data_IF_867688255696
#
_entry.id   IF_867688255696
#
_cell.length_a   1.000
_cell.length_b   1.000
_cell.length_c   1.000
_cell.angle_alpha   90.00
_cell.angle_beta   90.00
_cell.angle_gamma   90.00
#
_symmetry.space_group_name_H-M   'P 1'
#
loop_
_entity.id
_entity.type
_entity.pdbx_description
1 polymer ?
#
# COMPACT_ATOMS: atom_id res chain seq x y z
N UNK A 1 5.04 8.50 17.40
CA UNK A 1 6.10 8.69 15.85
C UNK A 1 5.92 9.38 14.84
N UNK A 2 6.92 9.99 14.36
CA UNK A 2 6.96 11.06 13.38
C UNK A 2 7.21 10.19 12.30
N UNK A 3 6.30 11.45 11.05
CA UNK A 3 6.13 11.01 9.76
C UNK A 3 7.28 9.91 8.94
N UNK A 4 8.78 9.97 9.36
CA UNK A 4 9.45 9.55 8.38
C UNK A 4 9.63 8.00 9.40
N UNK A 5 9.52 7.62 10.79
CA UNK A 5 9.50 6.35 11.42
C UNK A 5 8.08 5.83 10.95
N UNK A 6 7.08 6.81 10.62
CA UNK A 6 5.77 6.26 10.15
C UNK A 6 5.98 4.85 8.86
N UNK A 7 6.50 5.77 7.71
CA UNK A 7 6.72 5.30 6.63
C UNK A 7 7.59 4.29 6.65
N UNK A 8 8.80 4.48 7.51
CA UNK A 8 9.98 3.07 7.81
C UNK A 8 8.96 1.42 8.53
N UNK A 9 8.12 2.10 9.04
CA UNK A 9 7.34 0.95 10.15
C UNK A 9 6.40 0.14 8.76
N UNK A 10 5.85 1.04 8.03
CA UNK A 10 5.10 0.19 7.31
C UNK A 10 5.86 -0.34 6.08
N UNK A 11 7.12 -0.14 5.87
CA UNK A 11 8.20 -0.62 5.12
C UNK A 11 8.25 -2.00 5.18
N UNK A 12 8.74 -2.24 6.51
CA UNK A 12 8.99 -3.67 6.92
C UNK A 12 7.97 -4.26 7.64
N UNK A 13 6.43 -3.77 7.54
CA UNK A 13 5.07 -4.93 7.62
C UNK A 13 5.71 -5.00 5.92
N UNK A 14 5.76 -4.72 4.99
CA UNK A 14 5.13 -4.99 3.46
C UNK A 14 6.89 -5.66 3.26
N UNK A 15 7.82 -5.49 3.73
CA UNK A 15 9.05 -6.97 3.25
C UNK A 15 8.22 -8.18 4.27
N UNK A 16 7.55 -8.24 5.26
CA UNK A 16 7.35 -8.94 5.92
C UNK A 16 6.09 -9.96 4.78
N UNK A 17 5.13 -9.17 4.55
CA UNK A 17 3.74 -9.82 4.32
C UNK A 17 4.49 -9.98 3.07
N UNK A 18 5.38 -9.58 1.82
CA UNK A 18 6.10 -10.03 0.79
C UNK A 18 6.29 -11.40 0.85
N UNK A 19 7.85 -11.25 2.27
CA UNK A 19 8.09 -12.41 2.24
C UNK A 19 7.61 -14.04 2.56
N UNK A 20 6.63 -13.63 3.20
CA UNK A 20 5.62 -14.47 3.43
C UNK A 20 4.94 -15.05 2.18
N UNK A 21 4.25 -14.37 1.55
CA UNK A 21 3.61 -14.87 -0.44
C UNK A 21 5.00 -15.30 -0.50
N UNK A 22 5.96 -14.73 -1.19
CA UNK A 22 7.01 -15.23 -1.51
C UNK A 22 7.00 -16.66 -0.90
N UNK A 23 7.29 -17.15 0.23
CA UNK A 23 7.64 -18.37 0.45
C UNK A 23 6.54 -19.52 0.45
N UNK A 24 4.93 -19.11 0.76
CA UNK A 24 3.35 -20.04 0.25
C UNK A 24 2.81 -20.37 -1.46
N UNK A 25 4.19 -19.40 -2.01
CA UNK A 25 3.38 -19.22 -3.28
C UNK A 25 4.09 -20.39 -4.26
N UNK A 26 5.50 -20.99 -4.06
CA UNK A 26 5.66 -21.58 -4.78
C UNK A 26 5.40 -23.29 -4.23
N UNK A 27 5.10 -23.24 -2.75
CA UNK A 27 4.15 -24.18 -2.15
C UNK A 27 2.71 -24.83 -2.51
N UNK A 28 2.25 -23.85 -3.03
CA UNK A 28 0.44 -23.60 -3.22
C UNK A 28 1.00 -24.23 -4.77
N UNK A 29 2.10 -23.63 -6.03
CA UNK A 29 1.87 -24.15 -6.97
C UNK A 29 2.20 -25.38 -7.54
N UNK A 30 3.04 -26.02 -7.00
CA UNK A 30 3.07 -27.44 -6.83
C UNK A 30 1.97 -28.38 -6.49
N UNK A 31 1.40 -27.79 -5.66
CA UNK A 31 0.29 -28.28 -5.00
C UNK A 31 -0.72 -28.61 -6.04
N UNK A 32 -1.10 -27.19 -6.80
CA UNK A 32 -1.81 -27.24 -7.73
C UNK A 32 -2.16 -27.77 -9.03
N UNK A 33 -0.57 -27.99 -9.32
CA UNK A 33 -0.13 -28.81 -10.46
C UNK A 33 0.19 -30.34 -10.51
N UNK A 34 -0.37 -30.77 -9.06
CA UNK A 34 -0.20 -31.90 -8.78
C UNK A 34 -1.56 -32.61 -9.51
N UNK A 35 -2.86 -31.71 -8.70
CA UNK A 35 -4.00 -32.12 -8.99
C UNK A 35 -4.51 -32.19 -10.47
N UNK A 36 -5.19 -33.44 -10.61
CA UNK A 36 -6.47 -33.59 -11.85
C UNK A 36 -7.48 -32.20 -11.97
N UNK A 37 -7.82 -32.37 -13.41
CA UNK A 37 -9.05 -31.33 -13.81
C UNK A 37 -10.27 -31.35 -12.49
N UNK A 38 -10.56 -32.11 -12.52
CA UNK A 38 -11.77 -32.04 -11.07
C UNK A 38 -11.32 -32.06 -9.85
N UNK A 39 -10.50 -32.31 -9.24
CA UNK A 39 -9.97 -31.41 -8.37
C UNK A 39 -9.14 -30.34 -8.75
N UNK A 40 -8.59 -29.66 -9.29
CA UNK A 40 -8.75 -28.20 -9.76
C UNK A 40 -10.11 -27.52 -9.74
N UNK A 41 -10.86 -28.28 -10.24
CA UNK A 41 -12.10 -27.44 -10.38
C UNK A 41 -12.63 -27.32 -8.72
N UNK A 42 -12.87 -28.48 -8.07
CA UNK A 42 -13.38 -28.39 -6.41
C UNK A 42 -12.37 -27.12 -6.07
N UNK A 43 -11.20 -27.31 -6.30
CA UNK A 43 -10.26 -26.37 -5.21
C UNK A 43 -10.24 -24.73 -5.55
N UNK A 44 -10.69 -24.66 -7.09
CA UNK A 44 -10.92 -23.29 -7.60
C UNK A 44 -12.69 -23.01 -7.20
N UNK A 45 -13.04 -23.88 -6.36
CA UNK A 45 -14.56 -23.40 -6.00
C UNK A 45 -14.65 -23.40 -4.53
N UNK A 46 -13.57 -23.72 -3.57
CA UNK A 46 -12.95 -23.15 -2.24
C UNK A 46 -12.66 -22.02 -2.38
N UNK A 47 -13.49 -21.30 -2.10
CA UNK A 47 -14.02 -19.56 -1.25
C UNK A 47 -14.24 -19.99 0.13
N UNK A 48 -13.59 -19.16 0.91
CA UNK A 48 -13.72 -19.29 2.83
C UNK A 48 -15.39 -20.08 2.95
N UNK A 49 -15.43 -20.94 2.92
CA UNK A 49 -16.55 -21.86 3.36
C UNK A 49 -17.71 -21.42 3.68
N UNK A 50 -19.02 -20.96 3.83
CA UNK A 50 -20.38 -21.03 4.45
C UNK A 50 -20.62 -19.33 4.21
N UNK A 51 -20.32 -18.55 3.09
CA UNK A 51 -21.27 -17.11 2.67
C UNK A 51 -21.45 -16.94 1.69
N UNK A 52 -22.29 -17.34 0.31
CA UNK A 52 -22.78 -17.26 -0.73
C UNK A 52 -21.71 -15.56 -0.89
N UNK A 53 -21.83 -14.89 -0.31
CA UNK A 53 -21.39 -13.41 -0.40
C UNK A 53 -20.48 -13.24 0.08
N UNK A 54 -19.42 -14.22 0.56
CA UNK A 54 -17.45 -14.60 0.64
C UNK A 54 -16.32 -13.87 -0.38
N UNK A 55 -17.09 -14.41 -1.80
CA UNK A 55 -16.32 -13.78 -3.24
C UNK A 55 -17.02 -12.86 -2.89
N UNK A 56 -18.02 -11.95 -2.79
CA UNK A 56 -18.08 -10.91 -3.11
C UNK A 56 -17.96 -9.91 -2.14
N UNK A 57 -17.34 -10.42 -0.80
CA UNK A 57 -16.54 -9.79 0.24
C UNK A 57 -15.17 -9.29 -0.25
N UNK A 58 -14.92 -10.55 -0.23
CA UNK A 58 -13.62 -11.03 -0.61
C UNK A 58 -12.79 -9.82 -2.00
N UNK A 59 -13.54 -10.36 -2.89
CA UNK A 59 -13.11 -9.36 -3.94
C UNK A 59 -13.67 -7.76 -3.62
N UNK A 60 -14.54 -7.45 -2.88
CA UNK A 60 -15.01 -5.74 -2.49
C UNK A 60 -13.56 -5.68 -1.45
N UNK A 61 -12.93 -6.04 -0.23
CA UNK A 61 -12.17 -5.77 -0.25
C UNK A 61 -10.53 -5.97 -0.76
N UNK A 62 -10.38 -6.75 -1.71
CA UNK A 62 -9.46 -6.84 -2.43
C UNK A 62 -9.84 -5.59 -3.76
N UNK A 63 -10.75 -5.26 -4.30
CA UNK A 63 -11.14 -4.31 -4.94
C UNK A 63 -11.32 -2.61 -4.19
N UNK A 64 -10.99 -2.84 -2.81
CA UNK A 64 -10.96 -1.76 -1.79
C UNK A 64 -9.67 -1.04 -1.90
N UNK A 65 -8.48 -2.80 -1.98
CA UNK A 65 -7.05 -3.05 -1.81
C UNK A 65 -6.66 -2.12 -3.22
N UNK A 66 -7.83 -1.84 -4.47
CA UNK A 66 -7.29 -1.40 -5.97
C UNK A 66 -8.10 -0.16 -6.04
N UNK A 67 -8.98 0.03 -5.46
CA UNK A 67 -9.60 1.53 -6.14
C UNK A 67 -9.07 2.46 -5.79
N UNK A 68 -9.05 3.03 -6.63
CA UNK A 68 -8.23 4.68 -6.76
C UNK A 68 -8.87 5.84 -6.01
N UNK A 69 -10.11 5.43 -5.47
CA UNK A 69 -10.95 6.31 -4.63
C UNK A 69 -10.41 6.01 -2.90
N UNK A 70 -9.74 5.06 -2.54
CA UNK A 70 -9.58 4.45 -1.24
C UNK A 70 -7.86 5.58 -0.85
N UNK A 71 -7.45 6.36 0.18
CA UNK A 71 -6.62 7.26 0.29
C UNK A 71 -5.62 6.20 0.55
N UNK A 72 -4.87 6.45 -0.87
CA UNK A 72 -3.59 5.35 -1.59
C UNK A 72 -2.23 5.82 -0.11
N UNK A 73 -1.46 4.81 -0.42
CA UNK A 73 0.07 5.00 0.48
C UNK A 73 0.35 6.50 -0.01
N UNK A 74 0.35 6.97 -1.83
CA UNK A 74 1.12 8.16 -2.24
C UNK A 74 -0.13 9.35 -1.95
N UNK A 75 -1.35 9.20 -1.42
CA UNK A 75 -1.85 10.37 -1.27
C UNK A 75 -1.39 11.31 -0.16
N UNK A 76 -0.33 11.79 -0.35
CA UNK A 76 -0.21 12.80 0.86
C UNK A 76 -1.39 14.17 0.84
N UNK A 77 -1.79 14.33 1.96
CA UNK A 77 -2.56 15.41 2.12
C UNK A 77 -1.02 16.88 1.86
N UNK A 78 -0.74 17.44 0.78
CA UNK A 78 0.28 18.12 0.93
C UNK A 78 0.26 19.87 0.99
N UNK A 79 -1.43 20.07 0.91
CA UNK A 79 -1.83 21.44 1.01
C UNK A 79 -1.62 21.54 2.41
N UNK A 80 -2.64 20.43 3.33
CA UNK A 80 -2.69 20.69 4.79
C UNK A 80 -0.62 20.34 5.76
N UNK A 81 -0.27 19.92 4.88
CA UNK A 81 0.94 19.76 5.09
C UNK A 81 1.72 20.89 5.23
N UNK A 82 1.41 22.01 3.76
CA UNK A 82 2.31 22.89 3.80
C UNK A 82 1.35 24.22 4.85
N UNK A 83 -0.15 24.03 5.24
CA UNK A 83 -0.36 24.74 6.10
C UNK A 83 0.11 24.79 7.35
N UNK A 84 -0.09 23.58 7.63
CA UNK A 84 0.71 23.49 9.44
C UNK A 84 1.89 23.75 9.69
N UNK A 85 3.25 23.51 8.34
CA UNK A 85 4.42 23.18 9.07
C UNK A 85 4.99 24.95 8.20
N UNK A 86 3.98 25.48 7.32
CA UNK A 86 4.44 26.88 6.83
C UNK A 86 5.76 27.04 6.37
N UNK A 87 6.30 25.92 5.30
CA UNK A 87 7.53 25.85 4.74
C UNK A 87 8.44 27.81 4.11
N UNK A 88 9.29 27.77 4.95
CA UNK A 88 10.67 29.14 4.61
C UNK A 88 10.51 28.27 2.51
N UNK A 89 10.50 29.52 1.74
CA UNK A 89 11.17 29.43 0.54
C UNK A 89 11.84 28.71 0.34
N UNK A 90 13.18 28.33 0.94
CA UNK A 90 13.81 27.02 0.75
C UNK A 90 13.71 26.13 0.87
N UNK A 91 12.48 25.68 1.74
CA UNK A 91 12.02 24.63 2.13
C UNK A 91 10.76 24.01 1.22
N UNK A 92 10.75 24.93 0.41
CA UNK A 92 9.05 24.65 -0.38
C UNK A 92 9.67 23.86 -1.54
N UNK A 93 10.77 23.75 -2.01
CA UNK A 93 11.66 23.14 -2.57
C UNK A 93 11.62 21.80 -2.54
N UNK A 94 11.61 21.41 -0.90
CA UNK A 94 12.16 19.81 -0.49
C UNK A 94 10.71 19.66 -0.41
N UNK A 95 9.40 20.70 -0.19
CA UNK A 95 7.83 19.67 -0.14
C UNK A 95 7.52 19.40 -1.57
N UNK A 96 7.64 20.37 -2.36
CA UNK A 96 7.28 20.09 -4.20
C UNK A 96 8.42 18.44 -4.33
N UNK A 97 9.13 17.73 -3.69
CA UNK A 97 10.15 17.15 -4.12
C UNK A 97 9.39 15.90 -3.43
N UNK A 98 8.75 16.01 -2.12
CA UNK A 98 8.18 15.34 -2.00
C UNK A 98 6.55 15.10 -2.93
N UNK A 99 6.00 15.95 -2.76
CA UNK A 99 5.30 15.63 -3.92
C UNK A 99 5.58 15.15 -5.15
N UNK A 100 6.07 15.64 -6.03
CA UNK A 100 6.48 14.82 -6.99
C UNK A 100 7.27 13.21 -7.12
N UNK A 101 7.79 12.57 -5.67
CA UNK A 101 7.94 11.43 -5.21
C UNK A 101 7.05 11.12 -5.11
N UNK A 102 5.43 11.74 -4.54
CA UNK A 102 3.99 10.99 -4.45
C UNK A 102 3.39 10.94 -5.43
N UNK A 103 3.42 11.70 -6.59
CA UNK A 103 2.97 11.23 -7.81
C UNK A 103 3.91 10.23 -8.66
N UNK A 104 5.45 10.16 -8.34
CA UNK A 104 5.66 9.33 -9.22
C UNK A 104 5.55 7.26 -8.71
N UNK A 105 5.25 7.87 -7.35
CA UNK A 105 4.89 6.45 -6.58
C UNK A 105 3.31 5.82 -7.02
N UNK A 106 2.34 7.01 -7.11
CA UNK A 106 1.21 6.71 -7.69
C UNK A 106 0.96 6.20 -9.20
N UNK A 107 1.79 6.29 -9.62
CA UNK A 107 2.22 6.27 -11.09
C UNK A 107 2.06 4.48 -10.91
N UNK A 108 3.29 4.51 -10.49
CA UNK A 108 3.71 2.32 -9.99
C UNK A 108 2.65 2.17 -9.64
N UNK A 109 1.45 2.25 -8.55
CA UNK A 109 0.40 2.26 -8.26
C UNK A 109 -0.72 1.53 -9.26
N UNK A 110 -0.81 2.30 -9.93
CA UNK A 110 -1.43 2.26 -11.34
C UNK A 110 -1.55 0.86 -11.67
N UNK A 111 -0.73 -0.07 -11.70
CA UNK A 111 -0.49 -1.18 -12.94
C UNK A 111 -1.24 -2.61 -12.72
N UNK A 112 -1.54 -2.40 -11.20
CA UNK A 112 -1.22 -3.93 -10.98
C UNK A 112 -2.72 -4.13 -10.36
N UNK A 113 -3.80 -3.40 -10.78
CA UNK A 113 -5.43 -3.84 -9.90
C UNK A 113 -6.12 -5.07 -10.85
N UNK A 114 -5.54 -6.25 -11.07
CA UNK A 114 -6.13 -7.47 -11.39
C UNK A 114 -7.78 -7.50 -11.69
N UNK A 115 -8.60 -7.70 -12.43
CA UNK A 115 -9.83 -8.32 -12.28
C UNK A 115 -9.51 -9.46 -11.46
N UNK A 116 -9.53 -9.73 -10.10
CA UNK A 116 -9.23 -10.68 -8.84
C UNK A 116 -10.55 -11.94 -9.69
N UNK A 117 -11.50 -11.62 -9.99
CA UNK A 117 -12.88 -12.38 -9.96
C UNK A 117 -12.47 -13.78 -10.84
N UNK A 118 -11.32 -13.53 -12.00
CA UNK A 118 -10.73 -14.52 -12.95
C UNK A 118 -9.89 -15.69 -12.78
N UNK A 119 -9.38 -15.46 -11.33
CA UNK A 119 -8.06 -15.91 -10.92
C UNK A 119 -8.48 -17.17 -10.10
N UNK A 120 -7.29 -17.77 -10.50
CA UNK A 120 -6.82 -19.42 -10.12
C UNK A 120 -6.89 -18.88 -8.46
N UNK A 121 -6.44 -19.99 -7.33
CA UNK A 121 -6.20 -19.85 -6.60
C UNK A 121 -4.65 -19.77 -6.11
N UNK A 122 -3.80 -20.03 -7.15
CA UNK A 122 -2.53 -19.53 -7.41
C UNK A 122 -2.32 -17.91 -7.90
N UNK A 123 -2.91 -17.64 -8.77
CA UNK A 123 -3.29 -16.27 -9.60
C UNK A 123 -3.21 -15.37 -8.58
N UNK A 124 -4.35 -15.47 -7.80
CA UNK A 124 -4.40 -14.54 -6.40
C UNK A 124 -3.46 -14.25 -5.79
N UNK A 125 -2.48 -15.64 -5.66
CA UNK A 125 -1.16 -15.16 -4.37
C UNK A 125 -0.36 -14.08 -5.54
N UNK A 126 -0.46 -14.73 -6.36
CA UNK A 126 0.81 -14.44 -7.31
C UNK A 126 0.22 -12.59 -7.87
N UNK A 127 -0.91 -12.41 -7.69
CA UNK A 127 -1.51 -10.96 -7.81
C UNK A 127 -1.20 -9.74 -6.53
N UNK A 128 -1.34 -10.78 -5.25
CA UNK A 128 -0.87 -10.21 -4.13
C UNK A 128 0.37 -9.95 -4.17
N UNK A 129 1.45 -10.85 -3.97
CA UNK A 129 2.89 -10.93 -4.62
C UNK A 129 3.37 -9.55 -5.35
N UNK A 130 3.21 -9.33 -6.38
CA UNK A 130 2.82 -8.09 -7.47
C UNK A 130 2.41 -7.01 -6.36
N UNK A 131 1.31 -6.87 -6.00
CA UNK A 131 0.89 -5.82 -5.10
C UNK A 131 1.79 -5.11 -4.43
N UNK A 132 1.79 -6.22 -3.36
CA UNK A 132 2.70 -5.36 -2.32
C UNK A 132 4.06 -5.30 -2.54
N UNK A 133 4.93 -5.81 -3.42
CA UNK A 133 6.14 -5.32 -4.65
C UNK A 133 5.58 -3.72 -5.11
N UNK A 134 4.82 -3.62 -5.77
CA UNK A 134 4.33 -2.47 -6.16
C UNK A 134 4.54 -1.35 -4.99
N UNK A 135 3.38 -1.88 -4.09
CA UNK A 135 3.61 -0.71 -2.76
C UNK A 135 4.75 -0.69 -1.88
N UNK A 136 5.85 -1.86 -1.94
CA UNK A 136 7.22 -1.66 -1.28
C UNK A 136 8.07 -0.49 -1.85
N UNK A 137 7.54 -0.65 -2.92
CA UNK A 137 8.40 0.10 -4.48
C UNK A 137 8.01 1.44 -4.23
N UNK A 138 6.93 1.63 -3.85
CA UNK A 138 5.89 3.14 -4.32
C UNK A 138 6.77 4.10 -2.39
N UNK A 139 6.37 3.11 -1.88
CA UNK A 139 7.55 3.40 -0.20
C UNK A 139 8.32 4.05 -0.39
N UNK A 140 9.68 3.39 -1.01
CA UNK A 140 10.76 3.14 -1.15
C UNK A 140 10.97 4.33 -1.86
N UNK A 141 10.18 4.41 -3.00
CA UNK A 141 10.21 5.93 -3.61
C UNK A 141 10.27 7.36 -2.74
N UNK A 142 8.98 7.48 -1.97
CA UNK A 142 8.72 8.64 -1.15
C UNK A 142 9.82 8.60 -0.02
N UNK A 143 10.22 7.51 0.79
CA UNK A 143 11.31 7.68 1.56
C UNK A 143 12.69 8.66 1.78
N UNK A 144 13.31 8.75 1.02
CA UNK A 144 14.34 9.86 0.55
C UNK A 144 13.44 10.78 0.60
N UNK A 145 12.50 11.57 -0.03
CA UNK A 145 11.97 12.99 -0.42
C UNK A 145 11.20 13.00 0.97
N UNK A 146 10.82 12.49 1.55
CA UNK A 146 10.17 12.71 3.27
C UNK A 146 11.29 12.94 4.15
N UNK A 147 12.17 11.87 3.91
CA UNK A 147 13.28 12.60 4.88
C UNK A 147 13.99 13.88 5.11
N UNK A 148 14.18 14.25 3.64
CA UNK A 148 14.61 15.28 2.86
C UNK A 148 14.06 16.60 3.44
N UNK A 149 12.63 16.28 3.39
CA UNK A 149 11.90 17.60 3.91
C UNK A 149 12.12 17.50 5.08
N UNK A 150 11.69 16.18 5.96
CA UNK A 150 11.39 16.63 7.30
C UNK A 150 12.84 17.24 7.95
N UNK A 151 14.06 16.67 7.63
CA UNK A 151 15.40 17.26 8.08
C UNK A 151 15.60 18.77 7.94
N UNK A 152 14.87 19.29 6.67
CA UNK A 152 14.88 20.86 6.42
C UNK A 152 14.39 21.63 7.49
N UNK A 153 13.10 21.46 8.03
CA UNK A 153 12.47 21.69 9.20
C UNK A 153 12.88 22.26 10.32
N UNK A 154 12.42 22.87 11.42
CA UNK A 154 12.99 23.73 12.59
C UNK A 154 12.57 22.78 13.32
N UNK A 155 12.27 22.04 14.75
CA UNK A 155 12.21 21.62 15.41
C UNK A 155 10.24 22.22 15.71
N UNK A 156 10.27 23.27 15.69
CA UNK A 156 8.66 23.80 15.89
C UNK A 156 8.07 23.56 14.62
N UNK A 157 7.95 23.58 13.60
CA UNK A 157 7.97 22.71 12.34
C UNK A 157 7.56 21.78 12.57
N UNK A 158 8.69 20.77 12.75
CA UNK A 158 8.58 19.35 13.17
C UNK A 158 7.48 18.98 13.79
N UNK A 159 6.81 19.14 15.02
CA UNK A 159 6.50 19.72 15.93
C UNK A 159 4.90 19.44 15.51
N UNK A 160 4.65 20.68 14.87
CA UNK A 160 3.36 20.83 13.86
C UNK A 160 3.24 19.89 13.23
N UNK A 161 4.29 19.02 12.49
CA UNK A 161 4.55 18.31 11.26
C UNK A 161 3.85 16.64 11.76
N UNK A 162 4.29 16.54 13.17
CA UNK A 162 4.13 15.46 13.66
C UNK A 162 2.32 15.43 14.24
N UNK A 163 2.05 16.43 14.78
CA UNK A 163 1.13 16.54 15.03
C UNK A 163 -0.55 16.61 14.29
N UNK A 164 -0.06 16.61 13.08
CA UNK A 164 -1.27 15.97 11.51
C UNK A 164 -1.68 15.25 11.99
N UNK A 165 -1.21 13.91 12.56
CA UNK A 165 -1.83 12.65 12.90
C UNK A 165 -3.46 12.82 13.98
N UNK A 166 -3.32 13.80 14.81
CA UNK A 166 -4.39 13.48 15.70
C UNK A 166 -5.76 14.81 15.13
N UNK A 167 -5.12 15.55 13.83
CA UNK A 167 -6.51 16.01 13.82
C UNK A 167 -7.36 15.38 12.39
N UNK A 168 -7.24 13.69 12.35
CA UNK A 168 -7.48 13.09 11.67
C UNK A 168 -8.79 12.16 11.93
N UNK A 169 -8.64 12.47 13.55
CA UNK A 169 -10.19 11.64 13.95
C UNK A 169 -11.06 12.38 14.03
N UNK A 170 -12.15 11.91 13.74
CA UNK A 170 -13.56 12.07 13.87
C UNK A 170 -14.24 11.51 14.74
N UNK A 171 -13.63 12.24 16.02
CA UNK A 171 -14.81 12.10 17.45
C UNK A 171 -16.45 12.01 16.46
N UNK A 172 -17.08 10.33 16.77
CA UNK A 172 -18.04 10.56 16.34
C UNK A 172 -18.02 8.96 16.25
#
# INVERSE_FOLDING_TARGET
>A
SIPTGRLAAMEGRLQVMLAAVQTVRPALERFYQSLNDEQKARFNAIAPANDPDATAKDQRDLTKFCDEKTPSVTDLPIDRIAQAVQPTPAQRAALDALKDASIRAAERLKVDCPTYQTLTPTGRVEAMEKRLDATLSAVKTMQPALAKFYDSLSDEQKARFNSLRSASRPTG
#
